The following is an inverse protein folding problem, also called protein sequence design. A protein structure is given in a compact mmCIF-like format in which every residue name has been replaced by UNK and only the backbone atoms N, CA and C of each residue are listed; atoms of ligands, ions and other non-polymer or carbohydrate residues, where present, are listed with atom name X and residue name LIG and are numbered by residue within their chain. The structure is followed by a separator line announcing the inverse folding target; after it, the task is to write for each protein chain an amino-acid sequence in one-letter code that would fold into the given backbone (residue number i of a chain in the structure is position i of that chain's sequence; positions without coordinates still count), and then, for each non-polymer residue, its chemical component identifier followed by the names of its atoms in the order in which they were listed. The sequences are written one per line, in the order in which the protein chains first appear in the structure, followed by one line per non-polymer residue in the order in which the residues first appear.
data_IF_556386355857
#
_entry.id   IF_556386355857
#
_cell.length_a   1.000
_cell.length_b   1.000
_cell.length_c   1.000
_cell.angle_alpha   90.00
_cell.angle_beta   90.00
_cell.angle_gamma   90.00
#
_symmetry.space_group_name_H-M   'P 1'
#
loop_
_entity.id
_entity.type
_entity.pdbx_description
1 polymer ?
#
# COMPACT_ATOMS: atom_id res chain seq x y z
N UNK A 1 -16.01 -10.40 12.14
CA UNK A 1 -14.72 -10.09 11.50
C UNK A 1 -13.87 -9.05 12.20
N UNK A 2 -12.70 -9.46 12.24
CA UNK A 2 -11.20 -8.55 12.69
C UNK A 2 -11.69 -7.22 12.54
N UNK A 3 -11.27 -6.38 13.16
CA UNK A 3 -11.40 -4.96 12.86
C UNK A 3 -10.17 -4.37 12.68
N UNK A 4 -9.19 -3.82 12.61
CA UNK A 4 -7.87 -3.32 12.05
C UNK A 4 -7.80 -1.94 12.98
N UNK A 5 -6.59 -1.73 13.83
CA UNK A 5 -6.57 -0.39 14.42
C UNK A 5 -7.04 0.87 13.93
N UNK A 6 -6.56 0.48 12.55
CA UNK A 6 -7.30 2.62 11.98
C UNK A 6 -8.68 2.68 11.89
N UNK A 7 -9.68 1.29 12.60
CA UNK A 7 -11.39 1.37 12.48
C UNK A 7 -11.44 2.59 13.43
N UNK A 8 -11.05 2.77 14.40
CA UNK A 8 -11.49 3.29 15.52
C UNK A 8 -10.69 5.14 15.16
N UNK A 9 -9.60 5.41 14.61
CA UNK A 9 -9.26 6.27 13.93
C UNK A 9 -10.21 6.98 12.89
N UNK A 10 -10.59 6.18 11.96
CA UNK A 10 -11.69 6.20 10.65
C UNK A 10 -12.64 6.85 11.27
N UNK A 11 -13.48 6.19 12.43
CA UNK A 11 -15.12 6.29 12.91
C UNK A 11 -15.02 7.07 14.10
N UNK A 12 -13.88 7.81 14.53
CA UNK A 12 -13.80 8.96 15.40
C UNK A 12 -13.73 10.10 14.37
N UNK A 13 -12.68 10.35 13.46
CA UNK A 13 -12.99 11.29 12.07
C UNK A 13 -14.36 11.67 11.22
N UNK A 14 -15.00 10.73 10.90
CA UNK A 14 -16.14 10.44 10.42
C UNK A 14 -17.19 11.00 11.36
N UNK A 15 -17.20 10.80 12.69
CA UNK A 15 -18.22 11.25 13.72
C UNK A 15 -17.85 12.56 13.86
N UNK A 16 -16.90 13.55 13.50
CA UNK A 16 -16.52 14.73 13.84
C UNK A 16 -17.45 15.47 12.31
N UNK A 17 -17.42 16.99 12.82
CA UNK A 17 -18.05 17.79 11.62
C UNK A 17 -16.66 17.76 10.81
N UNK A 18 -17.93 18.08 9.23
CA UNK A 18 -16.72 18.02 8.34
C UNK A 18 -16.06 19.51 8.39
N UNK A 19 -14.20 18.75 8.17
CA UNK A 19 -12.98 19.49 8.16
C UNK A 19 -12.11 19.04 7.28
N UNK A 20 -12.23 18.08 7.08
CA UNK A 20 -11.22 17.21 6.11
C UNK A 20 -11.51 16.39 5.45
N UNK A 21 -11.26 16.49 4.31
CA UNK A 21 -10.85 15.09 3.51
C UNK A 21 -10.51 13.27 3.93
N UNK A 22 -10.84 12.48 4.57
CA UNK A 22 -9.99 11.23 5.25
C UNK A 22 -9.77 10.62 4.16
N UNK A 23 -8.52 10.38 3.95
CA UNK A 23 -7.94 9.53 2.87
C UNK A 23 -6.71 8.37 3.29
N UNK A 24 -7.86 7.19 2.63
CA UNK A 24 -7.00 5.72 3.33
C UNK A 24 -5.65 5.27 1.88
N UNK A 25 -4.33 5.32 2.61
CA UNK A 25 -3.51 4.88 1.78
C UNK A 25 -2.85 3.85 2.22
N UNK A 26 -2.79 2.57 1.31
CA UNK A 26 -2.10 1.97 1.88
C UNK A 26 -2.13 0.94 0.61
N UNK A 27 -0.95 -0.51 0.81
CA UNK A 27 -0.56 -1.74 -0.08
C UNK A 27 -2.29 -1.78 -0.59
N UNK A 28 -2.22 -3.12 -1.74
CA UNK A 28 -3.02 -3.73 -2.49
C UNK A 28 -3.56 -4.81 -1.27
N UNK A 29 -4.28 -5.18 -1.25
CA UNK A 29 -5.03 -6.37 -0.55
C UNK A 29 -4.66 -6.26 0.91
N UNK A 30 -4.56 -5.35 1.76
CA UNK A 30 -4.58 -5.18 3.11
C UNK A 30 -5.92 -4.71 3.87
N UNK A 31 -6.83 -4.79 2.94
CA UNK A 31 -8.26 -4.56 3.81
C UNK A 31 -8.76 -3.01 3.57
N UNK A 32 -8.39 -2.28 3.12
CA UNK A 32 -8.86 -0.53 2.94
C UNK A 32 -10.12 -0.53 2.80
N UNK A 33 -10.40 -1.28 1.58
CA UNK A 33 -12.48 -1.22 1.48
C UNK A 33 -13.13 -1.51 2.66
N UNK A 34 -12.57 -2.50 2.97
CA UNK A 34 -13.11 -3.64 4.15
C UNK A 34 -13.29 -2.82 5.56
N UNK A 35 -12.07 -2.33 5.68
CA UNK A 35 -12.38 -1.43 7.08
C UNK A 35 -13.49 -0.44 6.64
N UNK A 36 -13.24 0.17 5.69
CA UNK A 36 -14.36 1.41 5.36
C UNK A 36 -15.45 1.18 5.62
N UNK A 37 -15.86 -0.23 4.88
CA UNK A 37 -17.57 -0.88 4.72
C UNK A 37 -18.08 -1.50 6.38
N UNK A 38 -16.79 -1.82 7.41
CA UNK A 38 -17.06 -1.83 8.71
C UNK A 38 -17.37 -0.89 9.20
N UNK A 39 -16.49 -0.06 9.31
CA UNK A 39 -16.91 1.68 9.79
C UNK A 39 -18.13 2.04 9.08
N UNK A 40 -18.62 2.36 8.08
CA UNK A 40 -19.89 2.47 7.51
C UNK A 40 -20.72 1.63 8.33
N UNK A 41 -20.72 0.46 8.91
CA UNK A 41 -21.55 -0.27 9.21
C UNK A 41 -22.49 -0.07 10.70
N UNK A 42 -21.64 0.85 11.38
CA UNK A 42 -21.56 1.21 12.82
C UNK A 42 -21.73 2.56 13.04
N UNK A 43 -21.79 3.27 12.07
CA UNK A 43 -22.04 4.60 12.62
C UNK A 43 -23.66 5.09 11.35
N UNK A 44 -24.77 5.65 12.09
CA UNK A 44 -25.64 6.02 11.93
C UNK A 44 -25.78 7.00 10.88
N UNK A 45 -25.17 7.10 9.75
CA UNK A 45 -24.81 8.15 8.53
C UNK A 45 -24.89 7.88 7.15
N UNK A 46 -26.18 8.31 6.76
CA UNK A 46 -25.94 7.41 5.15
C UNK A 46 -24.49 7.84 4.45
N UNK A 47 -24.69 6.89 3.45
CA UNK A 47 -23.43 7.01 2.55
C UNK A 47 -24.02 6.84 1.30
N UNK A 48 -22.86 6.86 0.22
CA UNK A 48 -22.60 6.26 -1.24
C UNK A 48 -21.30 6.04 -1.14
N UNK A 49 -20.79 4.41 -1.27
CA UNK A 49 -19.90 4.12 -2.08
C UNK A 49 -19.66 3.63 -3.43
N UNK A 50 -18.21 4.27 -3.81
CA UNK A 50 -18.13 3.96 -4.88
C UNK A 50 -16.83 3.26 -5.57
N UNK A 51 -16.53 2.85 -6.70
CA UNK A 51 -15.11 2.65 -6.98
C UNK A 51 -14.94 3.19 -8.84
N UNK A 52 -14.23 3.70 -8.32
CA UNK A 52 -13.33 4.07 -10.25
C UNK A 52 -12.51 2.70 -11.08
N UNK A 53 -12.92 1.20 -10.34
CA UNK A 53 -11.82 0.54 -10.69
C UNK A 53 -12.33 0.18 -12.35
N UNK A 54 -13.50 0.64 -12.63
CA UNK A 54 -14.11 0.43 -14.06
C UNK A 54 -14.62 1.73 -15.02
N UNK A 55 -13.80 3.04 -14.47
CA UNK A 55 -14.06 3.75 -14.95
C UNK A 55 -12.93 4.55 -16.08
N UNK A 56 -12.77 4.87 -16.55
CA UNK A 56 -11.83 5.39 -18.15
C UNK A 56 -11.13 6.23 -17.29
N UNK A 57 -9.65 6.08 -17.13
CA UNK A 57 -8.78 7.13 -16.69
C UNK A 57 -9.12 8.40 -17.25
N UNK A 58 -9.40 8.64 -18.61
CA UNK A 58 -9.58 10.41 -18.94
C UNK A 58 -10.89 11.04 -18.58
N UNK A 59 -12.10 10.02 -18.06
CA UNK A 59 -13.45 10.60 -17.57
C UNK A 59 -13.30 11.13 -15.84
N UNK A 60 -12.76 12.47 -16.16
CA UNK A 60 -12.65 12.89 -14.85
C UNK A 60 -13.89 13.62 -14.36
N UNK A 61 -15.06 13.92 -15.49
CA UNK A 61 -16.56 14.11 -15.04
C UNK A 61 -17.22 13.47 -14.43
N UNK A 62 -16.67 11.55 -14.38
CA UNK A 62 -17.21 11.00 -13.35
C UNK A 62 -17.04 11.18 -11.82
N UNK A 63 -16.31 12.02 -11.22
CA UNK A 63 -16.16 12.46 -10.38
C UNK A 63 -17.16 13.56 -9.68
N UNK A 64 -17.17 14.40 -10.64
CA UNK A 64 -18.48 15.57 -10.50
C UNK A 64 -19.49 14.64 -10.74
N UNK A 65 -20.12 14.50 -11.24
CA UNK A 65 -21.42 13.66 -11.43
C UNK A 65 -21.12 12.08 -10.05
N UNK A 66 -20.58 11.57 -10.03
CA UNK A 66 -20.37 11.28 -8.28
C UNK A 66 -20.91 12.36 -7.22
N UNK A 67 -20.35 13.33 -7.86
CA UNK A 67 -20.31 14.23 -6.19
C UNK A 67 -22.19 14.55 -6.30
N UNK A 68 -22.30 15.15 -7.41
CA UNK A 68 -23.85 15.58 -7.58
C UNK A 68 -25.15 14.89 -7.13
N UNK A 69 -24.56 13.59 -7.15
CA UNK A 69 -25.58 12.49 -6.85
C UNK A 69 -25.55 12.52 -5.36
N UNK A 70 -24.38 12.37 -5.07
CA UNK A 70 -24.26 12.72 -3.52
C UNK A 70 -25.17 13.50 -2.86
N UNK A 71 -25.44 14.74 -3.42
CA UNK A 71 -25.61 16.06 -3.13
C UNK A 71 -27.35 15.69 -3.38
N UNK A 72 -27.40 15.26 -4.42
CA UNK A 72 -28.82 15.20 -5.04
C UNK A 72 -29.81 13.93 -3.74
N UNK A 73 -29.36 13.10 -3.52
CA UNK A 73 -29.35 12.06 -2.50
C UNK A 73 -29.78 12.80 -0.94
N UNK A 74 -28.73 13.77 -0.85
CA UNK A 74 -28.79 14.62 0.65
C UNK A 74 -29.79 15.21 0.21
N UNK A 75 -30.44 16.09 -0.70
CA UNK A 75 -31.40 17.00 -1.08
C UNK A 75 -32.70 16.42 -0.39
N UNK A 76 -33.38 15.37 -1.36
CA UNK A 76 -34.07 14.47 -1.93
C UNK A 76 -34.90 13.91 -0.32
N UNK A 77 -33.64 13.09 0.54
CA UNK A 77 -33.92 12.37 1.16
C UNK A 77 -33.54 13.05 3.13
N UNK A 78 -33.68 14.64 2.51
CA UNK A 78 -33.23 15.51 3.47
C UNK A 78 -32.33 15.05 4.74
N UNK A 79 -30.80 14.93 4.13
CA UNK A 79 -30.18 14.53 4.95
C UNK A 79 -28.92 15.43 5.53
N UNK A 80 -29.15 15.61 6.57
CA UNK A 80 -28.06 16.98 7.38
C UNK A 80 -26.74 16.58 7.00
N UNK A 81 -26.38 15.04 7.28
CA UNK A 81 -24.63 14.39 7.07
C UNK A 81 -24.84 13.54 5.92
N UNK A 82 -23.95 12.86 5.71
CA UNK A 82 -23.61 12.27 4.36
C UNK A 82 -22.49 11.91 4.14
N UNK A 83 -21.86 10.58 3.95
CA UNK A 83 -20.69 10.38 3.64
C UNK A 83 -20.45 9.79 1.94
N UNK A 84 -19.30 10.45 1.16
CA UNK A 84 -19.16 9.83 0.05
C UNK A 84 -17.57 9.18 0.37
N UNK A 85 -17.91 8.26 -0.51
CA UNK A 85 -16.29 7.40 -0.70
C UNK A 85 -16.44 6.91 -1.39
N UNK A 86 -15.04 7.29 -2.04
CA UNK A 86 -14.48 6.87 -2.99
C UNK A 86 -13.34 5.79 -3.79
N UNK A 87 -13.49 5.12 -4.00
CA UNK A 87 -12.05 3.73 -3.98
C UNK A 87 -11.81 3.87 -5.04
N UNK A 88 -10.33 3.71 -5.29
CA UNK A 88 -9.07 3.46 -6.49
C UNK A 88 -9.20 4.71 -6.89
N UNK A 89 -9.72 6.39 -6.83
CA UNK A 89 -9.96 7.46 -7.14
C UNK A 89 -8.66 8.02 -7.98
N UNK A 90 -7.31 7.36 -7.80
CA UNK A 90 -6.30 7.63 -8.20
C UNK A 90 -6.00 6.90 -9.35
N UNK A 91 -7.20 6.22 -10.53
CA UNK A 91 -7.12 6.05 -11.71
C UNK A 91 -7.82 6.70 -12.61
N UNK A 92 -8.47 8.01 -12.44
CA UNK A 92 -8.83 8.89 -12.89
C UNK A 92 -7.67 9.85 -12.95
N UNK A 93 -7.08 10.57 -14.57
CA UNK A 93 -6.40 11.53 -14.43
C UNK A 93 -6.70 12.80 -13.68
N UNK A 94 -5.82 13.63 -13.20
CA UNK A 94 -6.30 14.86 -12.67
C UNK A 94 -7.53 14.86 -11.60
N UNK A 95 -7.53 13.81 -10.76
CA UNK A 95 -8.40 13.72 -10.05
C UNK A 95 -8.71 14.46 -8.57
N UNK A 96 -7.36 14.83 -8.28
CA UNK A 96 -7.33 15.68 -7.40
C UNK A 96 -7.90 17.26 -7.45
N UNK A 97 -7.61 17.69 -8.71
CA UNK A 97 -8.04 19.07 -8.65
C UNK A 97 -9.76 19.36 -8.84
N UNK A 98 -10.36 18.04 -9.57
CA UNK A 98 -11.64 18.27 -9.53
C UNK A 98 -12.23 17.99 -7.88
N UNK A 99 -11.53 16.86 -7.74
CA UNK A 99 -12.36 16.96 -5.70
C UNK A 99 -12.04 18.04 -5.00
N UNK A 100 -10.74 19.12 -5.80
CA UNK A 100 -10.69 20.16 -4.62
C UNK A 100 -11.50 21.20 -5.25
N UNK A 101 -11.95 21.26 -6.09
CA UNK A 101 -13.62 21.80 -6.78
C UNK A 101 -14.29 21.74 -5.88
N UNK A 102 -14.93 20.39 -6.22
CA UNK A 102 -16.23 19.79 -5.42
C UNK A 102 -15.96 20.51 -3.90
N UNK A 103 -15.06 19.60 -3.58
CA UNK A 103 -14.58 20.00 -1.39
C UNK A 103 -15.00 21.49 -1.54
N UNK A 104 -14.22 22.31 -2.24
CA UNK A 104 -14.41 23.79 -1.90
C UNK A 104 -16.16 24.68 -2.08
N UNK A 105 -16.47 24.03 -3.13
CA UNK A 105 -17.65 23.96 -3.69
C UNK A 105 -18.95 24.08 -2.33
N UNK A 106 -18.87 22.53 -1.69
CA UNK A 106 -19.54 22.28 -0.33
C UNK A 106 -19.33 22.97 0.72
N UNK A 107 -17.92 23.39 0.76
CA UNK A 107 -17.55 24.61 1.98
C UNK A 107 -18.19 25.53 1.82
N UNK A 108 -17.81 26.12 0.71
CA UNK A 108 -18.84 27.49 0.46
C UNK A 108 -20.02 27.84 0.69
N UNK A 109 -20.87 26.34 0.35
CA UNK A 109 -22.61 26.36 0.28
C UNK A 109 -22.82 25.35 1.98
N UNK A 110 -21.93 25.50 2.69
CA UNK A 110 -21.92 24.99 4.25
C UNK A 110 -22.61 23.59 3.88
N UNK A 111 -22.41 22.68 3.41
CA UNK A 111 -23.03 21.17 2.88
C UNK A 111 -22.02 20.60 3.61
N UNK A 112 -22.83 19.60 4.65
CA UNK A 112 -21.75 18.38 5.43
C UNK A 112 -21.79 17.10 4.54
N UNK A 113 -21.19 17.19 3.58
CA UNK A 113 -21.05 16.10 3.00
C UNK A 113 -19.24 15.87 3.31
N UNK A 114 -19.10 14.42 4.24
CA UNK A 114 -18.02 14.14 4.49
C UNK A 114 -17.12 13.09 3.07
N UNK A 115 -16.16 13.33 3.25
CA UNK A 115 -15.72 12.30 2.43
C UNK A 115 -14.53 11.37 2.32
N UNK A 116 -14.54 10.28 1.64
CA UNK A 116 -13.25 9.27 2.29
C UNK A 116 -12.91 9.10 0.95
N UNK A 117 -11.64 9.17 0.88
CA UNK A 117 -11.08 8.54 -0.81
C UNK A 117 -9.79 7.16 -0.55
N UNK A 118 -10.29 6.26 -1.04
CA UNK A 118 -9.39 5.04 -0.85
C UNK A 118 -8.27 4.85 -2.15
N UNK A 119 -7.21 4.95 -2.00
CA UNK A 119 -6.18 4.01 -2.90
C UNK A 119 -5.14 2.98 -2.62
N UNK A 120 -4.83 2.33 -3.48
CA UNK A 120 -3.83 1.36 -3.40
C UNK A 120 -2.15 2.19 -3.82
N UNK A 121 -2.26 2.64 -5.12
CA UNK A 121 -0.87 3.46 -5.14
C UNK A 121 -0.61 4.47 -4.30
N UNK A 122 0.10 4.54 -2.98
CA UNK A 122 0.83 5.25 -2.64
C UNK A 122 1.55 6.84 -3.19
N UNK A 123 1.91 6.45 -4.84
CA UNK A 123 2.31 7.13 -5.31
C UNK A 123 1.57 8.23 -5.98
N UNK A 124 0.66 7.83 -6.66
CA UNK A 124 -0.38 8.67 -7.45
C UNK A 124 -1.30 9.70 -5.85
N UNK A 125 -2.05 8.75 -5.05
CA UNK A 125 -2.21 9.18 -3.72
C UNK A 125 -1.40 10.66 -3.57
N UNK A 126 -0.02 10.44 -2.94
CA UNK A 126 0.55 11.57 -2.89
C UNK A 126 0.87 12.57 -3.73
N UNK A 127 0.67 11.86 -5.13
CA UNK A 127 1.11 13.44 -5.84
C UNK A 127 0.24 13.95 -5.99
N UNK A 128 -0.98 13.63 -6.25
CA UNK A 128 -2.49 13.82 -5.79
C UNK A 128 -3.04 15.20 -5.05
N UNK A 129 -2.41 14.59 -3.62
CA UNK A 129 -2.29 15.28 -2.38
C UNK A 129 -1.41 16.40 -2.59
N UNK A 130 -0.09 16.26 -3.32
CA UNK A 130 0.38 17.34 -2.53
C UNK A 130 0.23 18.67 -3.99
N UNK A 131 -0.14 18.40 -5.03
CA UNK A 131 -0.36 19.31 -5.93
C UNK A 131 -1.53 20.17 -5.45
N UNK A 132 -2.80 19.85 -5.46
CA UNK A 132 -3.98 20.43 -5.39
C UNK A 132 -4.78 20.21 -3.74
N UNK A 133 -4.64 18.90 -2.91
CA UNK A 133 -5.43 19.24 -1.60
C UNK A 133 -4.41 19.62 -0.79
N UNK A 134 -3.44 20.42 -0.38
CA UNK A 134 -2.88 20.59 0.43
C UNK A 134 -3.97 21.56 1.49
N UNK A 135 -3.59 20.99 2.88
CA UNK A 135 -4.78 21.96 4.08
C UNK A 135 -6.14 20.78 3.61
N UNK A 136 -6.63 20.49 2.82
CA UNK A 136 -7.83 20.32 2.99
C UNK A 136 -8.01 18.92 3.68
N UNK A 137 -6.87 17.85 3.45
CA UNK A 137 -7.05 16.34 3.71
C UNK A 137 -6.13 16.05 5.03
N UNK A 138 -6.72 14.80 5.84
CA UNK A 138 -5.75 13.66 7.02
C UNK A 138 -5.66 12.33 6.31
N UNK A 139 -4.51 12.05 6.37
CA UNK A 139 -3.90 10.34 5.63
C UNK A 139 -4.02 9.74 7.01
N UNK A 140 -4.70 8.67 6.73
CA UNK A 140 -4.19 7.54 7.32
C UNK A 140 -3.28 6.54 6.90
N UNK A 141 -2.27 5.78 7.20
CA UNK A 141 -1.20 5.17 6.67
C UNK A 141 -1.37 3.73 7.12
N UNK A 142 -2.29 3.30 6.03
CA UNK A 142 -2.22 1.92 5.92
C UNK A 142 -1.09 0.99 5.99
N UNK A 143 -0.58 0.28 6.83
CA UNK A 143 0.41 -0.86 6.31
C UNK A 143 0.17 -2.44 6.18
N UNK A 144 1.16 -2.95 6.11
CA UNK A 144 0.55 -4.46 6.19
C UNK A 144 0.23 -5.18 7.37
N UNK A 145 -0.67 -5.70 7.62
CA UNK A 145 -1.06 -6.93 8.74
C UNK A 145 0.45 -7.08 9.35
N UNK A 146 0.41 -6.96 10.53
CA UNK A 146 1.41 -7.13 11.66
C UNK A 146 1.10 -8.31 12.02
N UNK A 147 2.32 -9.10 12.77
CA UNK A 147 1.99 -10.46 13.63
C UNK A 147 0.57 -10.29 14.57
N UNK A 148 0.74 -9.67 15.63
CA UNK A 148 -0.63 -9.11 16.52
C UNK A 148 -1.73 -9.38 15.43
N UNK A 149 -2.06 -8.48 14.82
CA UNK A 149 -3.16 -8.50 13.58
C UNK A 149 -3.68 -9.87 13.31
N UNK A 150 -2.75 -10.84 12.66
CA UNK A 150 -2.72 -12.05 12.18
C UNK A 150 -2.64 -13.14 12.64
N UNK A 151 -2.00 -12.96 14.42
CA UNK A 151 -2.52 -13.75 15.63
C UNK A 151 -3.65 -13.50 15.63
N UNK A 152 -4.06 -12.40 16.31
CA UNK A 152 -5.74 -12.12 16.52
C UNK A 152 -6.77 -12.45 15.94
N UNK A 153 -6.67 -12.76 14.05
CA UNK A 153 -7.56 -12.63 13.04
C UNK A 153 -8.27 -14.07 13.20
N UNK A 154 -6.73 -14.88 12.38
CA UNK A 154 -6.30 -15.95 11.49
C UNK A 154 -5.54 -16.88 12.46
N UNK A 155 -5.21 -16.59 13.71
CA UNK A 155 -4.49 -17.87 14.45
C UNK A 155 -3.34 -18.52 14.30
N UNK A 156 -2.65 -17.13 13.99
CA UNK A 156 -1.03 -17.31 13.13
C UNK A 156 0.15 -17.83 14.14
N UNK A 157 0.37 -18.50 14.21
CA UNK A 157 1.77 -18.39 15.20
C UNK A 157 2.70 -18.03 14.49
N UNK A 158 4.21 -17.59 15.40
CA UNK A 158 4.76 -17.01 14.84
C UNK A 158 5.61 -17.45 13.61
N UNK A 159 6.24 -18.53 13.35
CA UNK A 159 6.99 -19.41 12.28
C UNK A 159 5.49 -19.05 11.53
N UNK A 160 4.39 -19.33 11.57
CA UNK A 160 3.83 -19.04 9.92
C UNK A 160 3.77 -17.38 9.51
N UNK A 161 3.66 -16.84 10.79
CA UNK A 161 3.68 -15.02 10.17
C UNK A 161 5.12 -15.03 9.90
N UNK A 162 6.12 -15.24 10.05
CA UNK A 162 7.51 -15.59 9.86
C UNK A 162 7.66 -15.43 8.05
N UNK A 163 7.05 -16.88 7.72
CA UNK A 163 7.17 -17.54 6.25
C UNK A 163 6.25 -16.81 5.92
N UNK A 164 4.51 -16.94 5.77
CA UNK A 164 3.70 -16.32 5.05
C UNK A 164 3.27 -15.09 5.35
N UNK A 165 3.87 -14.32 6.21
CA UNK A 165 3.86 -13.04 6.13
C UNK A 165 1.95 -12.07 6.41
N UNK A 166 1.87 -11.36 6.18
CA UNK A 166 0.89 -10.41 6.30
C UNK A 166 0.14 -10.07 5.47
N UNK A 167 -0.72 -10.77 4.49
CA UNK A 167 -1.75 -10.96 3.51
C UNK A 167 -2.60 -11.87 4.09
N UNK A 168 -3.53 -11.06 4.35
CA UNK A 168 -5.34 -12.32 4.90
C UNK A 168 -5.23 -13.05 3.61
N UNK A 169 -5.69 -12.27 2.39
CA UNK A 169 -6.35 -13.07 1.17
C UNK A 169 -5.00 -14.37 0.90
N UNK A 170 -4.13 -14.53 1.68
CA UNK A 170 -3.45 -15.94 1.13
C UNK A 170 -3.78 -16.72 2.97
N UNK A 171 -4.32 -16.79 3.72
CA UNK A 171 -4.79 -17.42 4.81
C UNK A 171 -5.29 -18.61 4.66
N UNK A 172 -6.13 -18.23 3.52
CA UNK A 172 -7.65 -20.34 3.55
C UNK A 172 -6.65 -20.95 2.53
N UNK A 173 -5.58 -20.70 2.01
CA UNK A 173 -4.33 -21.63 1.18
C UNK A 173 -2.97 -22.06 1.84
N UNK A 174 -2.52 -21.50 2.57
CA UNK A 174 -1.44 -22.00 3.81
C UNK A 174 -1.45 -23.10 3.79
N UNK A 175 -2.45 -24.22 3.96
CA UNK A 175 -2.79 -25.63 4.03
C UNK A 175 -2.35 -26.31 2.14
N UNK A 176 -2.19 -25.17 1.31
CA UNK A 176 -1.66 -25.86 0.13
C UNK A 176 -0.79 -24.99 -0.41
N UNK A 177 0.80 -24.84 -0.26
CA UNK A 177 1.43 -24.07 -0.32
C UNK A 177 1.59 -23.71 -2.13
N UNK A 178 1.50 -24.80 -2.78
CA UNK A 178 2.08 -24.64 -4.42
C UNK A 178 0.53 -23.74 -4.94
N UNK A 179 -0.43 -23.76 -4.27
CA UNK A 179 -1.62 -22.91 -4.51
C UNK A 179 -1.76 -21.45 -3.85
N UNK A 180 -1.29 -21.12 -2.03
CA UNK A 180 -0.43 -20.40 -1.82
C UNK A 180 0.31 -19.50 -2.63
N UNK A 181 1.51 -19.87 -2.63
CA UNK A 181 2.45 -19.33 -3.91
C UNK A 181 2.18 -18.75 -5.14
N UNK A 182 0.97 -19.48 -5.81
CA UNK A 182 0.15 -18.93 -7.52
C UNK A 182 -0.40 -17.75 -6.75
N UNK A 183 -1.01 -17.79 -5.89
CA UNK A 183 -1.73 -16.60 -5.42
C UNK A 183 -0.95 -15.82 -5.41
N UNK A 184 0.00 -15.47 -4.69
CA UNK A 184 0.85 -14.48 -4.39
C UNK A 184 1.54 -13.94 -5.14
N UNK A 185 1.95 -14.87 -6.06
CA UNK A 185 2.32 -14.28 -7.70
C UNK A 185 1.33 -13.58 -8.62
N UNK A 186 0.55 -14.14 -8.74
CA UNK A 186 -0.87 -13.73 -9.71
C UNK A 186 -1.82 -12.89 -9.25
N UNK A 187 -2.01 -12.90 -8.20
CA UNK A 187 -3.20 -11.73 -7.51
C UNK A 187 -2.63 -10.69 -6.50
N UNK A 188 -0.99 -10.96 -5.78
CA UNK A 188 -0.65 -9.74 -5.45
C UNK A 188 0.60 -9.37 -5.87
N UNK A 189 1.32 -10.22 -6.57
CA UNK A 189 2.81 -9.50 -6.92
C UNK A 189 2.75 -8.81 -8.43
N UNK A 190 1.80 -9.84 -9.26
CA UNK A 190 1.79 -9.18 -10.58
C UNK A 190 1.12 -7.82 -10.91
N UNK A 191 -0.57 -7.79 -10.07
CA UNK A 191 -1.27 -6.82 -10.48
C UNK A 191 -0.45 -5.09 -9.19
N UNK A 192 0.67 -5.47 -8.59
CA UNK A 192 1.42 -4.55 -7.50
C UNK A 192 2.37 -4.09 -8.51
N UNK A 193 3.15 -5.22 -9.31
CA UNK A 193 4.34 -4.37 -10.31
C UNK A 193 3.25 -3.80 -11.25
N UNK A 194 2.41 -4.62 -12.30
CA UNK A 194 1.97 -4.21 -13.43
C UNK A 194 0.67 -2.89 -13.53
N UNK A 195 0.15 -3.15 -12.32
CA UNK A 195 -1.00 -2.09 -12.13
C UNK A 195 -0.79 -0.93 -11.64
N UNK A 196 0.11 -1.07 -10.01
CA UNK A 196 0.57 0.12 -9.62
C UNK A 196 1.65 0.79 -9.99
N UNK A 197 2.85 0.20 -10.74
CA UNK A 197 3.36 0.37 -11.15
C UNK A 197 3.90 0.96 -12.44
N UNK A 198 4.24 -0.05 -13.17
CA UNK A 198 3.68 0.39 -14.89
C UNK A 198 3.02 1.18 -15.38
N UNK A 199 1.52 1.07 -15.15
CA UNK A 199 0.54 2.11 -15.64
C UNK A 199 0.62 3.81 -15.25
N UNK A 200 1.27 3.76 -13.99
CA UNK A 200 1.56 4.80 -12.96
C UNK A 200 2.74 5.67 -13.39
N UNK A 201 3.71 5.22 -13.61
CA UNK A 201 5.08 5.90 -13.96
C UNK A 201 5.27 5.06 -15.42
N UNK A 202 6.37 6.27 -16.12
CA UNK A 202 7.28 5.92 -17.26
C UNK A 202 8.54 4.87 -17.20
N UNK A 203 8.28 3.43 -17.26
CA UNK A 203 8.94 2.68 -17.07
C UNK A 203 9.30 1.98 -18.19
N UNK A 204 11.10 2.64 -18.98
CA UNK A 204 11.11 1.95 -20.02
C UNK A 204 11.42 1.04 -20.31
N UNK A 205 12.10 -0.33 -18.95
CA UNK A 205 12.22 -1.29 -18.93
C UNK A 205 11.45 -2.09 -17.86
N UNK A 206 10.25 -2.74 -18.56
CA UNK A 206 9.36 -3.18 -17.13
C UNK A 206 9.84 -4.73 -16.81
N UNK A 207 10.44 -5.29 -18.04
CA UNK A 207 11.01 -6.60 -17.86
C UNK A 207 12.07 -6.87 -16.50
N UNK A 208 13.04 -5.45 -16.70
CA UNK A 208 13.91 -4.98 -16.06
C UNK A 208 13.63 -4.93 -14.14
N UNK A 209 12.39 -4.10 -14.48
CA UNK A 209 11.89 -3.76 -12.88
C UNK A 209 11.31 -5.26 -12.43
N UNK A 210 10.39 -6.01 -13.11
CA UNK A 210 10.09 -7.49 -12.71
C UNK A 210 11.50 -8.00 -11.70
N UNK A 211 12.91 -8.34 -12.95
CA UNK A 211 14.04 -9.67 -12.18
C UNK A 211 14.28 -8.34 -11.50
N UNK A 212 14.44 -6.91 -10.86
CA UNK A 212 15.29 -6.48 -9.83
C UNK A 212 14.41 -6.88 -8.84
N UNK A 213 12.45 -6.97 -8.79
CA UNK A 213 12.13 -7.43 -7.77
C UNK A 213 12.42 -8.75 -7.69
N UNK A 214 12.17 -9.81 -8.20
CA UNK A 214 12.33 -10.74 -7.86
C UNK A 214 13.42 -11.20 -7.13
N UNK A 215 14.61 -11.04 -8.01
CA UNK A 215 16.48 -11.24 -7.31
C UNK A 215 16.56 -10.26 -6.15
N UNK A 216 15.91 -8.84 -6.15
CA UNK A 216 16.25 -8.39 -4.72
C UNK A 216 14.94 -8.61 -3.51
N UNK A 217 14.03 -9.28 -3.69
CA UNK A 217 13.41 -10.19 -2.30
C UNK A 217 14.27 -11.14 -1.83
N UNK A 218 14.77 -12.21 -2.97
CA UNK A 218 15.49 -12.86 -2.88
C UNK A 218 16.89 -12.46 -2.06
N UNK A 219 16.91 -11.57 -2.20
CA UNK A 219 18.11 -10.85 -1.29
C UNK A 219 17.78 -10.16 0.02
N UNK A 220 16.17 -10.62 0.59
CA UNK A 220 15.97 -9.65 2.01
C UNK A 220 17.00 -10.32 2.98
N UNK A 221 17.21 -9.33 3.88
CA UNK A 221 18.01 -9.47 4.65
C UNK A 221 19.19 -9.53 4.63
N UNK A 222 19.79 -9.32 3.61
CA UNK A 222 21.35 -9.34 2.91
C UNK A 222 21.81 -7.55 2.65
N UNK A 223 22.93 -7.52 2.55
CA UNK A 223 24.02 -6.28 1.60
C UNK A 223 24.11 -7.03 0.46
N UNK A 224 23.64 -5.68 -0.57
CA UNK A 224 24.29 -6.34 -1.94
C UNK A 224 24.12 -4.89 -2.76
N UNK A 225 24.97 -4.92 -2.96
CA UNK A 225 25.72 -3.52 -3.85
C UNK A 225 24.32 -3.83 -5.44
N UNK A 226 23.97 -2.40 -6.17
CA UNK A 226 23.50 -2.05 -6.91
C UNK A 226 23.79 -2.52 -8.48
N UNK A 227 25.48 -2.57 -8.20
CA UNK A 227 26.38 -2.65 -9.22
C UNK A 227 26.51 -4.70 -9.38
N UNK A 228 26.58 -5.32 -8.02
CA UNK A 228 26.79 -7.10 -8.08
C UNK A 228 24.82 -7.28 -8.97
N UNK A 229 23.73 -6.52 -8.27
CA UNK A 229 23.15 -6.74 -9.06
C UNK A 229 22.73 -6.21 -10.37
N UNK A 230 23.00 -5.77 -10.87
CA UNK A 230 23.51 -5.25 -12.34
C UNK A 230 23.91 -6.26 -13.37
N UNK A 231 25.08 -6.80 -12.61
CA UNK A 231 25.57 -8.10 -13.11
C UNK A 231 25.02 -9.49 -13.64
N UNK A 232 23.52 -9.56 -12.70
CA UNK A 232 22.66 -10.74 -12.78
C UNK A 232 21.66 -10.41 -13.31
N UNK A 233 21.10 -9.17 -13.90
CA UNK A 233 20.55 -8.62 -14.33
C UNK A 233 20.22 -8.66 -15.74
N UNK A 234 19.64 -9.57 -16.66
CA UNK A 234 19.35 -9.16 -18.36
C UNK A 234 19.29 -7.84 -19.23
N UNK A 235 19.63 -7.51 -19.64
CA UNK A 235 20.01 -5.54 -19.98
C UNK A 235 19.43 -4.76 -19.83
N UNK A 236 20.37 -4.69 -18.14
CA UNK A 236 20.40 -3.94 -16.84
C UNK A 236 20.58 -2.79 -16.92
N UNK A 237 20.83 -2.36 -18.81
CA UNK A 237 21.09 -0.97 -18.27
C UNK A 237 22.30 -0.27 -17.43
N UNK A 238 22.20 0.84 -16.52
CA UNK A 238 23.19 1.41 -15.62
C UNK A 238 22.65 1.28 -14.32
N UNK A 239 23.22 1.78 -13.35
CA UNK A 239 22.95 1.54 -11.96
C UNK A 239 22.08 2.66 -11.61
N UNK A 240 21.77 3.93 -12.19
CA UNK A 240 21.17 4.80 -12.10
C UNK A 240 19.71 4.26 -12.09
N UNK A 241 19.15 3.36 -13.67
CA UNK A 241 18.34 3.17 -13.85
C UNK A 241 17.49 2.41 -12.47
N UNK A 242 18.71 1.11 -12.07
CA UNK A 242 18.49 0.24 -11.27
C UNK A 242 18.07 0.92 -9.60
N UNK A 243 18.44 2.38 -9.13
CA UNK A 243 18.43 2.87 -8.11
C UNK A 243 16.81 3.62 -8.30
N UNK A 244 16.69 3.98 -9.54
CA UNK A 244 15.07 5.00 -9.46
C UNK A 244 14.35 3.67 -9.90
N UNK A 245 14.36 2.55 -10.41
CA UNK A 245 13.78 1.33 -9.82
C UNK A 245 13.64 0.89 -8.34
N UNK A 246 14.33 0.85 -7.88
CA UNK A 246 14.13 0.58 -6.18
C UNK A 246 13.74 1.79 -5.58
N UNK A 247 13.95 3.23 -5.79
CA UNK A 247 12.90 3.88 -5.31
C UNK A 247 11.33 4.08 -5.55
N UNK A 248 11.05 3.32 -6.64
CA UNK A 248 10.05 3.06 -7.22
C UNK A 248 9.52 1.96 -6.41
N UNK A 249 10.11 0.84 -6.41
CA UNK A 249 9.95 -0.46 -5.45
C UNK A 249 9.26 -0.10 -3.80
N UNK A 250 10.11 0.55 -3.39
CA UNK A 250 10.18 1.30 -1.95
C UNK A 250 8.57 1.87 -1.61
N UNK A 251 8.68 3.32 -2.40
CA UNK A 251 7.19 3.85 -2.48
C UNK A 251 6.14 2.89 -2.61
N UNK A 252 6.11 1.77 -3.65
CA UNK A 252 5.01 1.05 -3.47
C UNK A 252 5.36 -0.17 -2.72
N UNK A 253 6.00 0.09 -1.35
CA UNK A 253 5.83 -0.89 -0.55
C UNK A 253 6.15 -2.44 -0.39
N UNK A 254 6.98 -2.48 -1.62
CA UNK A 254 7.37 -4.28 -1.97
C UNK A 254 8.46 -4.29 -1.16
N UNK A 255 9.74 -3.38 -2.04
CA UNK A 255 10.67 -3.87 -1.75
C UNK A 255 11.77 -2.78 -1.26
N UNK A 256 12.31 -2.62 0.00
CA UNK A 256 13.44 -1.17 0.54
C UNK A 256 14.72 -1.63 0.00
N UNK A 257 15.36 -1.09 -0.40
CA UNK A 257 17.03 -0.59 -0.33
C UNK A 257 17.57 -0.01 0.99
N UNK A 258 17.58 -0.82 2.01
CA UNK A 258 18.05 -0.07 3.32
C UNK A 258 19.27 0.45 3.28
N UNK A 259 19.08 1.82 3.66
CA UNK A 259 20.74 2.86 3.95
C UNK A 259 21.62 2.20 5.34
N UNK A 260 22.99 2.30 4.89
CA UNK A 260 23.41 1.82 6.41
C UNK A 260 23.24 3.35 7.34
N UNK A 261 23.73 3.17 8.26
CA UNK A 261 23.67 4.33 9.37
C UNK A 261 25.33 5.19 8.87
N UNK A 262 25.32 6.51 8.68
CA UNK A 262 26.53 7.08 9.04
C UNK A 262 25.59 8.65 9.03
N UNK A 263 26.74 9.26 10.14
CA UNK A 263 26.63 10.64 10.25
C UNK A 263 26.89 12.33 9.00
N UNK A 264 27.54 11.21 7.85
CA UNK A 264 27.94 11.71 6.77
C UNK A 264 26.79 11.17 5.58
N UNK A 265 25.83 12.11 5.25
CA UNK A 265 25.11 12.13 4.36
C UNK A 265 25.89 11.80 2.96
N UNK A 266 26.86 11.99 2.36
CA UNK A 266 27.99 11.49 1.23
C UNK A 266 27.94 9.76 1.57
N UNK A 267 28.59 9.04 2.90
CA UNK A 267 28.13 8.08 3.20
C UNK A 267 27.23 7.06 3.41
N UNK A 268 26.70 7.88 3.62
CA UNK A 268 24.73 6.88 3.35
C UNK A 268 24.81 6.67 2.11
N UNK A 269 24.70 7.73 1.21
CA UNK A 269 24.37 7.16 -0.19
C UNK A 269 25.32 6.33 -1.34
N UNK A 270 26.42 6.51 -0.32
CA UNK A 270 27.47 5.86 -0.85
C UNK A 270 27.63 4.19 -0.55
N UNK A 271 26.88 4.02 0.55
CA UNK A 271 26.77 2.57 0.93
C UNK A 271 25.74 1.72 0.58
N UNK A 272 26.32 0.01 1.05
CA UNK A 272 25.93 -1.29 -0.12
C UNK A 272 24.33 -1.17 0.71
N UNK A 273 23.22 -1.49 -0.02
CA UNK A 273 22.03 -1.36 0.86
C UNK A 273 21.79 -2.67 0.93
N UNK A 274 21.04 -2.90 2.34
CA UNK A 274 20.64 -3.95 2.50
C UNK A 274 18.97 -4.15 1.74
N UNK A 275 18.85 -5.26 1.25
CA UNK A 275 17.75 -4.95 1.14
C UNK A 275 16.88 -5.87 1.84
N UNK A 276 15.20 -5.43 1.54
CA UNK A 276 14.28 -5.75 3.05
C UNK A 276 12.89 -5.92 2.01
N UNK A 277 12.10 -6.95 2.43
CA UNK A 277 10.88 -6.96 1.52
C UNK A 277 9.84 -6.29 2.51
N UNK A 278 8.96 -5.75 2.26
CA UNK A 278 7.74 -5.23 3.33
C UNK A 278 7.05 -5.99 3.79
N UNK A 279 7.04 -6.99 3.83
CA UNK A 279 6.47 -8.29 3.66
C UNK A 279 7.21 -9.65 3.34
N UNK A 280 7.22 -10.49 4.55
CA UNK A 280 7.95 -11.33 3.99
C UNK A 280 7.40 -12.69 3.03
N UNK A 281 5.92 -12.38 3.13
CA UNK A 281 5.35 -13.44 2.12
C UNK A 281 5.60 -13.15 0.46
N UNK A 282 5.95 -12.00 0.03
CA UNK A 282 6.87 -11.98 -1.35
C UNK A 282 7.90 -12.72 -1.00
N UNK A 283 9.11 -12.49 0.09
CA UNK A 283 10.26 -14.02 -0.34
C UNK A 283 9.95 -15.07 -0.87
N UNK A 284 8.91 -15.71 0.38
CA UNK A 284 8.54 -17.01 1.01
C UNK A 284 7.92 -17.67 -0.58
N UNK A 285 7.21 -16.34 -1.60
CA UNK A 285 6.31 -16.36 -2.98
C UNK A 285 7.29 -17.14 -3.75
N UNK A 286 8.49 -16.34 -3.73
CA UNK A 286 9.77 -16.32 -4.56
C UNK A 286 10.92 -17.51 -4.49
N UNK A 287 10.59 -18.04 -3.03
CA UNK A 287 11.84 -18.79 -2.81
C UNK A 287 11.50 -19.89 -3.38
N UNK A 288 12.71 -21.04 -3.67
CA UNK A 288 12.68 -22.24 -3.82
C UNK A 288 12.11 -23.36 -2.63
N UNK A 289 12.53 -22.58 -1.63
CA UNK A 289 11.99 -23.65 -0.18
C UNK A 289 10.81 -23.49 0.18
N UNK A 290 10.34 -24.39 1.14
CA UNK A 290 8.88 -24.60 1.33
C UNK A 290 9.28 -24.66 2.67
N UNK A 291 7.89 -24.51 3.36
CA UNK A 291 7.62 -23.78 4.98
C UNK A 291 8.90 -24.32 5.72
N UNK A 292 8.88 -26.04 5.68
CA UNK A 292 9.20 -27.09 6.28
C UNK A 292 10.63 -27.11 6.66
N UNK A 293 10.97 -26.83 5.36
CA UNK A 293 12.63 -26.86 4.68
C UNK A 293 12.81 -25.69 5.30
N UNK A 294 12.52 -24.46 5.05
CA UNK A 294 12.85 -23.18 5.72
C UNK A 294 12.91 -23.08 7.43
N UNK A 295 12.16 -23.78 7.75
CA UNK A 295 12.39 -23.64 8.95
C UNK A 295 13.10 -24.37 9.68
N UNK A 296 13.45 -26.00 9.47
CA UNK A 296 14.51 -26.79 9.79
C UNK A 296 16.00 -26.68 9.32
N UNK A 297 16.07 -25.81 8.43
CA UNK A 297 17.34 -25.25 7.74
C UNK A 297 17.58 -23.77 8.39
N UNK A 298 18.78 -23.99 10.08
CA UNK A 298 19.00 -22.39 10.86
C UNK A 298 19.20 -21.32 10.03
N UNK A 299 20.14 -21.09 9.37
CA UNK A 299 20.49 -20.57 8.32
C UNK A 299 19.65 -19.38 7.27
N UNK A 300 18.90 -20.56 6.89
CA UNK A 300 17.65 -20.22 6.09
C UNK A 300 16.87 -19.35 6.89
N UNK A 301 16.16 -19.87 8.03
CA UNK A 301 15.03 -19.73 8.99
C UNK A 301 16.14 -17.98 9.58
N UNK A 302 17.38 -18.37 9.96
CA UNK A 302 17.25 -16.93 10.43
C UNK A 302 17.04 -15.78 9.66
N UNK A 303 17.56 -15.71 8.39
CA UNK A 303 17.13 -14.93 7.08
C UNK A 303 15.66 -14.68 7.20
N UNK A 304 15.05 -15.25 7.21
CA UNK A 304 13.33 -15.03 7.10
C UNK A 304 12.76 -14.55 8.70
N UNK A 305 13.61 -15.09 9.64
CA UNK A 305 13.03 -14.20 11.18
C UNK A 305 13.84 -12.10 11.07
N UNK A 306 14.97 -12.38 10.16
CA UNK A 306 15.79 -11.05 10.15
C UNK A 306 15.08 -9.87 8.88
N UNK A 307 14.05 -10.86 8.08
CA UNK A 307 13.22 -10.21 7.37
C UNK A 307 11.74 -9.82 7.64
N UNK A 308 11.17 -10.62 8.47
CA UNK A 308 10.27 -10.30 9.31
C UNK A 308 10.51 -9.25 10.17
N UNK A 309 11.30 -9.37 10.84
CA UNK A 309 11.70 -8.01 12.08
C UNK A 309 11.98 -6.70 10.62
N UNK A 310 12.75 -6.54 10.07
CA UNK A 310 13.14 -5.90 9.29
C UNK A 310 11.57 -5.00 7.91
N UNK A 311 10.79 -6.22 8.09
CA UNK A 311 9.48 -5.55 7.02
C UNK A 311 8.73 -5.05 8.11
N UNK A 312 8.80 -5.10 9.56
CA UNK A 312 7.97 -5.36 10.75
C UNK A 312 8.29 -3.64 11.02
N UNK A 313 9.59 -3.12 11.74
CA UNK A 313 10.32 -1.90 11.49
C UNK A 313 9.95 -0.79 10.14
N UNK A 314 10.17 -1.80 8.73
CA UNK A 314 9.58 -0.71 8.05
C UNK A 314 8.38 -0.33 7.97
N UNK A 315 7.60 -1.14 7.94
CA UNK A 315 6.12 -0.73 8.36
C UNK A 315 6.00 0.11 9.63
N UNK A 316 6.30 0.14 10.17
CA UNK A 316 6.55 1.29 11.91
C UNK A 316 6.91 2.76 11.16
N UNK A 317 7.87 2.26 10.68
CA UNK A 317 8.48 3.76 10.16
C UNK A 317 7.98 4.14 8.96
N UNK A 318 6.44 3.34 8.44
CA UNK A 318 5.60 4.11 7.26
C UNK A 318 4.42 4.75 8.09
N UNK A 319 4.16 4.22 9.22
CA UNK A 319 3.27 4.70 9.97
C UNK A 319 3.16 5.88 10.85
N UNK A 320 4.42 5.93 11.33
CA UNK A 320 5.49 6.67 12.72
C UNK A 320 5.86 7.89 11.99
N UNK A 321 6.31 7.80 10.79
CA UNK A 321 7.03 8.86 9.83
C UNK A 321 8.32 8.93 10.26
N UNK A 322 9.01 7.82 10.74
CA UNK A 322 10.51 7.83 11.11
C UNK A 322 11.52 7.29 9.75
N UNK A 323 12.57 7.33 10.08
CA UNK A 323 13.45 6.93 8.74
C UNK A 323 14.26 5.64 9.52
N UNK A 324 14.38 4.41 9.08
CA UNK A 324 15.12 3.11 9.52
C UNK A 324 16.37 3.27 8.89
N UNK A 325 17.09 2.92 9.14
CA UNK A 325 18.86 2.52 9.23
C UNK A 325 19.32 0.93 9.37
N UNK A 326 20.31 0.44 8.45
CA UNK A 326 20.94 -1.22 9.08
C UNK A 326 22.35 -0.60 9.81
#
# INVERSE_FOLDING_TARGET
MYKRRHFIELKSRLLENRNKIQVLSGPRQIGKSTLVKQVLKEIDIPYLLVSADDVSSNNSNWITETWSTARSIMKVKKYDVFILVIDEIHKIKNWSETVKKEWDADTFNDLELRVVILGSSRLLIRDGLTESLTGRYELIRMSHWSYDEMRDAFGFDLEHYIYYGGYPGGVSLINNEKRWRQYMKDSIIAPAIEKDILMTKVVYKPQLMRQLFDIGCTYSGEEISLTKLLGQLQDAGNVTTLANYMTTLNESRLLCGMQKYANDNARKYNSIPKMMVYNTALLSALSNSNFEKTLTTPKVWGRWVESAIGSYLLNKADELDFKLYY
#
